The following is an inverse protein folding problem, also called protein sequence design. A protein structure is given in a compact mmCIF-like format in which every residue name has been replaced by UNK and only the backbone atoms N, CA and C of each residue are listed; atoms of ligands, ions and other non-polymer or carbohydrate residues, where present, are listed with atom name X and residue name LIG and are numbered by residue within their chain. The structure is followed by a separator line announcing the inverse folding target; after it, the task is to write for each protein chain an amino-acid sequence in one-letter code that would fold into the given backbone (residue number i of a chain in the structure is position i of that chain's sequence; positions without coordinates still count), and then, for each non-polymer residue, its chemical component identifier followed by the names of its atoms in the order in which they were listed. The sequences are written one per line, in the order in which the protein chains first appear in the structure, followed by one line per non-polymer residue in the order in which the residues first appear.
data_IF_775760219383
#
_entry.id   IF_775760219383
#
_cell.length_a   1.000
_cell.length_b   1.000
_cell.length_c   1.000
_cell.angle_alpha   90.00
_cell.angle_beta   90.00
_cell.angle_gamma   90.00
#
_symmetry.space_group_name_H-M   'P 1'
#
loop_
_entity.id
_entity.type
_entity.pdbx_description
1 polymer ?
#
# COMPACT_ATOMS: atom_id res chain seq x y z
N UNK A 1 10.84 3.24 7.55
CA UNK A 1 9.57 2.97 6.25
C UNK A 1 10.23 1.87 5.18
N UNK A 2 9.74 0.49 5.48
CA UNK A 2 10.70 -0.57 4.95
C UNK A 2 9.95 -0.45 3.06
N UNK A 3 11.41 -0.36 2.39
CA UNK A 3 10.88 0.24 1.04
C UNK A 3 10.39 -1.20 0.28
N UNK A 4 10.37 -2.73 0.95
CA UNK A 4 10.33 -3.72 -0.43
C UNK A 4 9.05 -4.46 0.82
N UNK A 5 8.34 -5.23 0.51
CA UNK A 5 7.42 -6.09 1.30
C UNK A 5 8.19 -7.32 1.77
N UNK A 6 8.83 -8.00 0.81
CA UNK A 6 9.93 -8.77 0.65
C UNK A 6 10.74 -9.55 1.90
N UNK A 7 11.20 -7.72 2.34
CA UNK A 7 12.58 -7.79 3.15
C UNK A 7 11.68 -7.56 4.60
N UNK A 8 10.54 -7.65 4.98
CA UNK A 8 10.01 -7.13 6.18
C UNK A 8 9.27 -8.77 6.84
N UNK A 9 9.45 -9.64 6.49
CA UNK A 9 9.02 -10.87 6.42
C UNK A 9 10.37 -11.29 7.58
N UNK A 10 9.68 -12.36 9.24
CA UNK A 10 10.59 -12.74 9.49
C UNK A 10 10.54 -14.52 9.17
N UNK A 11 10.05 -14.99 9.01
CA UNK A 11 9.44 -16.26 8.66
C UNK A 11 8.99 -16.26 6.91
N UNK A 12 9.24 -17.48 6.63
CA UNK A 12 8.25 -17.91 5.58
C UNK A 12 6.58 -18.22 5.39
N UNK A 13 6.20 -18.72 6.79
CA UNK A 13 5.07 -18.85 7.02
C UNK A 13 4.61 -17.33 6.87
N UNK A 14 4.85 -16.34 8.14
CA UNK A 14 4.44 -15.04 7.64
C UNK A 14 4.37 -14.52 6.45
N UNK A 15 5.46 -14.82 5.27
CA UNK A 15 5.75 -13.74 4.00
C UNK A 15 5.00 -14.64 3.42
N UNK A 16 3.85 -15.92 3.53
CA UNK A 16 2.93 -16.59 3.00
C UNK A 16 1.64 -16.00 3.39
N UNK A 17 1.32 -15.85 4.62
CA UNK A 17 0.28 -14.90 5.26
C UNK A 17 0.18 -13.38 4.37
N UNK A 18 1.60 -12.87 4.83
CA UNK A 18 1.21 -11.44 3.92
C UNK A 18 0.92 -11.70 2.72
N UNK A 19 1.65 -12.16 1.76
CA UNK A 19 1.59 -12.71 0.39
C UNK A 19 -0.03 -13.12 -0.29
N UNK A 20 -0.92 -14.29 0.64
CA UNK A 20 -2.46 -14.69 0.47
C UNK A 20 -3.28 -13.13 1.25
N UNK A 21 -3.02 -12.52 1.89
CA UNK A 21 -3.53 -11.48 2.35
C UNK A 21 -3.42 -10.34 0.97
N UNK A 22 -2.42 -9.88 0.63
CA UNK A 22 -2.10 -8.95 -0.07
C UNK A 22 -3.02 -9.60 -1.57
N UNK A 23 -2.67 -10.63 -2.24
CA UNK A 23 -3.76 -11.46 -3.34
C UNK A 23 -5.24 -11.19 -3.58
N UNK A 24 -5.94 -11.15 -1.89
CA UNK A 24 -7.09 -10.97 -1.39
C UNK A 24 -7.80 -9.53 -1.57
N UNK A 25 -6.69 -8.62 -1.25
CA UNK A 25 -6.98 -7.76 -1.17
C UNK A 25 -6.87 -6.93 -2.37
N UNK A 26 -6.04 -7.64 -3.78
CA UNK A 26 -6.13 -7.39 -5.00
C UNK A 26 -7.40 -7.40 -5.57
N UNK A 27 -8.11 -8.30 -4.71
CA UNK A 27 -9.80 -8.56 -5.63
C UNK A 27 -11.24 -8.36 -4.93
N UNK A 28 -10.77 -7.66 -3.39
CA UNK A 28 -11.38 -6.50 -2.84
C UNK A 28 -12.11 -5.23 -3.42
N UNK A 29 -13.48 -4.65 -2.99
CA UNK A 29 -13.60 -3.67 -3.17
C UNK A 29 -13.54 -2.61 -2.09
N UNK A 30 -12.53 -1.68 -1.76
CA UNK A 30 -12.57 -0.82 -0.97
C UNK A 30 -13.61 -1.18 0.48
N UNK A 31 -14.64 -0.70 0.29
CA UNK A 31 -15.29 -1.22 1.76
C UNK A 31 -15.27 -2.45 2.31
N UNK A 32 -14.84 -3.38 1.51
CA UNK A 32 -14.54 -5.08 1.73
C UNK A 32 -13.10 -4.90 2.62
N UNK A 33 -12.15 -4.18 1.86
CA UNK A 33 -10.89 -3.86 2.61
C UNK A 33 -10.75 -3.19 4.04
N UNK A 34 -11.75 -1.84 4.25
CA UNK A 34 -12.15 -1.67 5.18
C UNK A 34 -12.84 -2.46 6.46
N UNK A 35 -13.53 -3.16 6.01
CA UNK A 35 -14.34 -4.74 6.77
C UNK A 35 -13.47 -5.20 7.33
N UNK A 36 -12.43 -5.84 6.44
CA UNK A 36 -11.54 -6.93 6.78
C UNK A 36 -10.30 -6.09 8.24
N UNK A 37 -9.71 -4.73 7.74
CA UNK A 37 -9.11 -4.06 8.29
C UNK A 37 -9.75 -3.89 10.08
N UNK A 38 -11.13 -3.59 10.19
CA UNK A 38 -11.93 -3.33 11.34
C UNK A 38 -12.07 -4.06 12.41
N UNK A 39 -11.91 -5.65 11.62
CA UNK A 39 -12.52 -7.32 12.61
C UNK A 39 -11.34 -7.69 12.44
N UNK A 40 -10.50 -7.61 12.13
CA UNK A 40 -9.29 -8.13 12.11
C UNK A 40 -7.97 -7.48 13.49
N UNK A 41 -7.14 -7.86 14.02
CA UNK A 41 -6.26 -7.01 14.85
C UNK A 41 -4.67 -8.25 14.78
N UNK A 42 -3.81 -7.15 15.69
CA UNK A 42 -2.63 -7.33 15.20
C UNK A 42 -1.56 -7.59 14.05
N UNK A 43 -0.99 -8.72 13.47
CA UNK A 43 -0.03 -8.78 12.80
C UNK A 43 -1.52 -9.03 11.26
N UNK A 44 -2.13 -9.63 11.63
CA UNK A 44 -3.45 -9.42 10.21
C UNK A 44 -4.08 -8.28 10.20
N UNK A 45 -4.14 -7.60 10.93
CA UNK A 45 -4.08 -6.06 10.81
C UNK A 45 -3.48 -4.84 9.97
N UNK A 46 -2.04 -5.32 10.46
CA UNK A 46 -1.01 -4.57 10.00
C UNK A 46 -0.79 -5.22 8.11
N UNK A 47 -0.88 -6.50 8.09
CA UNK A 47 -0.70 -6.84 6.86
C UNK A 47 -2.16 -6.45 6.26
N UNK A 48 -2.68 -6.62 6.07
CA UNK A 48 -3.75 -5.80 5.42
C UNK A 48 -3.74 -4.49 5.09
N UNK A 49 -3.47 -3.45 6.22
CA UNK A 49 -2.93 -1.98 5.85
C UNK A 49 -1.70 -1.73 5.30
N UNK A 50 -0.63 -2.78 4.98
CA UNK A 50 0.24 -3.06 4.24
C UNK A 50 -0.29 -2.83 2.58
N UNK A 51 -0.47 -4.27 2.68
CA UNK A 51 -1.41 -4.65 1.34
C UNK A 51 -2.36 -3.21 0.77
N UNK A 52 -2.97 -2.70 1.18
CA UNK A 52 -4.12 -1.81 0.87
C UNK A 52 -3.02 -0.49 0.25
N UNK A 53 -2.05 -0.32 1.46
CA UNK A 53 -0.98 0.82 1.31
C UNK A 53 -0.52 0.94 0.02
N UNK A 54 -0.29 -0.02 -0.36
CA UNK A 54 0.60 -1.07 -1.71
C UNK A 54 0.16 -0.71 -2.60
N UNK A 55 -1.68 -1.75 -2.95
CA UNK A 55 -2.21 -1.09 -4.23
C UNK A 55 -2.66 0.30 -4.25
N UNK A 56 -2.77 1.14 -3.64
CA UNK A 56 -2.89 2.78 -3.43
C UNK A 56 -1.76 3.22 -4.14
N UNK A 57 -0.46 2.91 -3.49
CA UNK A 57 0.74 3.51 -4.06
C UNK A 57 1.21 2.72 -5.37
N UNK A 58 0.67 1.29 -6.19
CA UNK A 58 0.79 0.97 -7.31
C UNK A 58 -0.38 1.83 -8.29
N UNK A 59 -1.54 2.35 -7.80
CA UNK A 59 -2.76 2.57 -8.29
C UNK A 59 -2.14 4.00 -8.96
N UNK A 60 -1.57 4.69 -8.04
CA UNK A 60 -0.63 6.32 -8.33
C UNK A 60 -0.03 6.22 -8.91
N UNK A 61 1.42 5.49 -9.12
CA UNK A 61 2.20 5.46 -9.72
C UNK A 61 1.71 4.98 -11.33
N UNK A 62 0.87 4.53 -11.79
CA UNK A 62 0.08 3.99 -12.69
C UNK A 62 -0.85 5.25 -13.20
N UNK A 63 -1.18 5.94 -12.59
CA UNK A 63 -2.13 7.48 -12.75
C UNK A 63 -1.28 8.16 -12.83
N UNK A 64 -0.20 8.36 -12.86
CA UNK A 64 1.19 9.08 -13.10
C UNK A 64 1.46 9.03 -14.32
N UNK A 65 1.71 7.45 -14.76
CA UNK A 65 2.63 7.12 -16.18
C UNK A 65 1.31 7.90 -17.18
N UNK A 66 0.12 7.78 -16.73
CA UNK A 66 -1.29 8.28 -17.78
C UNK A 66 -1.29 9.26 -17.94
N UNK A 67 -1.12 10.20 -16.37
CA UNK A 67 -1.63 11.73 -16.16
C UNK A 67 -0.35 12.31 -15.58
N UNK A 68 0.61 12.54 -16.62
CA UNK A 68 2.06 13.18 -15.72
C UNK A 68 1.53 14.64 -15.18
N UNK A 69 0.42 15.40 -15.62
CA UNK A 69 0.37 16.55 -15.08
C UNK A 69 -0.26 16.77 -13.93
N UNK A 70 -0.81 15.79 -13.33
CA UNK A 70 -1.40 15.24 -11.68
C UNK A 70 0.16 14.85 -11.07
N UNK A 71 1.24 14.94 -11.27
CA UNK A 71 2.60 14.76 -10.64
C UNK A 71 2.45 15.85 -9.53
N UNK A 72 2.90 15.72 -8.49
CA UNK A 72 2.94 16.88 -7.50
C UNK A 72 3.96 18.30 -8.17
N UNK A 73 3.17 19.35 -8.39
CA UNK A 73 4.14 20.49 -8.60
C UNK A 73 5.14 20.68 -7.99
N UNK A 74 7.02 20.53 -8.42
CA UNK A 74 7.88 20.80 -7.74
C UNK A 74 7.22 21.66 -6.50
N UNK A 75 7.54 22.18 -5.21
CA UNK A 75 8.05 23.01 -4.25
C UNK A 75 8.90 23.72 -5.03
N UNK A 76 8.61 24.96 -5.71
CA UNK A 76 9.80 26.10 -6.23
C UNK A 76 10.02 26.51 -4.53
N UNK A 77 11.59 26.85 -4.64
CA UNK A 77 12.22 26.84 -3.95
C UNK A 77 11.36 28.58 -3.68
N UNK A 78 10.76 28.90 -2.73
CA UNK A 78 10.68 30.32 -2.34
C UNK A 78 11.42 31.15 -2.03
N UNK A 79 12.93 31.16 -2.51
CA UNK A 79 13.90 31.99 -2.10
C UNK A 79 12.78 33.25 -2.07
N UNK A 80 12.65 33.98 -0.53
CA UNK A 80 12.26 35.20 -0.37
C UNK A 80 13.19 36.39 -0.34
N UNK A 81 13.48 37.27 -1.32
CA UNK A 81 14.31 38.30 -1.60
C UNK A 81 14.04 39.28 -0.89
#
# INVERSE_FOLDING_TARGET
MCQNTQQCCSTPDECKAYMDIEEQIGHCTPDQAWGMYFVSTGSVRENIRLAVMKHIAQGNKALLVEFPELAPAKKGDHESG
#
